data_IF_390886048032
#
_entry.id   IF_390886048032
#
_cell.length_a   1.000
_cell.length_b   1.000
_cell.length_c   1.000
_cell.angle_alpha   90.00
_cell.angle_beta   90.00
_cell.angle_gamma   90.00
#
_symmetry.space_group_name_H-M   'P 1'
#
loop_
_entity.id
_entity.type
_entity.pdbx_description
1 polymer ?
#
# COMPACT_ATOMS: atom_id res chain seq x y z
N UNK A 1 14.64 3.00 -12.03
CA UNK A 1 13.25 3.39 -11.94
C UNK A 1 12.31 2.65 -12.00
N UNK A 2 12.52 1.21 -12.21
CA UNK A 2 11.68 0.25 -11.79
C UNK A 2 11.65 0.07 -10.31
N UNK A 3 12.84 0.01 -9.40
CA UNK A 3 13.43 -0.07 -8.00
C UNK A 3 12.58 0.96 -7.03
N UNK A 4 12.12 2.61 -7.69
CA UNK A 4 11.60 3.40 -7.66
C UNK A 4 10.14 2.83 -7.29
N UNK A 5 9.87 2.31 -8.70
CA UNK A 5 8.02 2.08 -8.69
C UNK A 5 7.49 0.64 -7.37
N UNK A 6 8.52 -0.17 -7.73
CA UNK A 6 8.12 -1.39 -6.64
C UNK A 6 8.75 -1.15 -5.30
N UNK A 7 9.72 -0.77 -5.11
CA UNK A 7 9.77 0.04 -3.20
C UNK A 7 8.88 1.17 -3.26
N UNK A 8 8.91 1.94 -3.31
CA UNK A 8 8.42 3.42 -3.09
C UNK A 8 7.25 3.55 -3.11
N UNK A 9 6.82 3.30 -4.81
CA UNK A 9 5.84 4.59 -5.28
C UNK A 9 4.57 3.19 -5.10
N UNK A 10 4.44 1.97 -5.79
CA UNK A 10 3.75 1.03 -5.23
C UNK A 10 3.41 0.63 -4.00
N UNK A 11 4.51 0.63 -2.76
CA UNK A 11 4.18 1.18 -1.22
C UNK A 11 3.50 2.37 -0.71
N UNK A 12 2.63 3.21 -1.61
CA UNK A 12 2.64 4.24 -0.62
C UNK A 12 1.47 4.91 -1.39
N UNK A 13 0.97 4.23 -2.83
CA UNK A 13 0.44 4.55 -3.50
C UNK A 13 -1.53 4.34 -2.76
N UNK A 14 -2.78 5.04 -3.21
CA UNK A 14 -3.57 4.54 -2.36
C UNK A 14 -4.32 3.62 -3.54
N UNK A 15 -4.89 2.54 -2.79
CA UNK A 15 -5.73 1.99 -3.90
C UNK A 15 -7.32 2.00 -3.14
N UNK A 16 -7.93 2.32 -4.12
CA UNK A 16 -9.39 2.40 -3.90
C UNK A 16 -10.30 1.02 -4.05
N UNK A 17 -9.73 -0.06 -4.19
CA UNK A 17 -9.93 -1.45 -3.91
C UNK A 17 -10.34 -1.89 -2.53
N UNK A 18 -9.12 -0.89 -1.84
CA UNK A 18 -9.17 -1.56 -0.25
C UNK A 18 -9.50 -0.14 0.26
N UNK A 19 -10.58 0.42 -0.14
CA UNK A 19 -10.95 2.32 1.24
C UNK A 19 -9.51 3.09 0.36
N UNK A 20 -9.09 3.13 -0.21
CA UNK A 20 -8.23 4.52 -0.53
C UNK A 20 -7.20 4.50 0.63
N UNK A 21 -6.17 3.59 1.20
CA UNK A 21 -5.37 2.97 2.10
C UNK A 21 -4.45 2.52 0.92
N UNK A 22 -2.89 2.61 1.60
CA UNK A 22 -1.93 2.19 0.97
C UNK A 22 -1.64 0.55 1.55
N UNK A 23 -0.76 0.15 0.58
CA UNK A 23 -0.83 -1.55 0.96
C UNK A 23 -0.03 -1.91 2.59
N UNK A 24 0.92 -0.85 2.76
CA UNK A 24 1.22 -1.02 4.14
C UNK A 24 0.03 -0.61 5.04
N UNK A 25 -0.64 -0.01 5.20
CA UNK A 25 -1.70 0.34 5.82
C UNK A 25 -2.86 -0.73 6.07
N UNK A 26 -3.05 -0.74 4.99
CA UNK A 26 -4.33 -2.30 4.86
C UNK A 26 -3.30 -3.55 5.69
N UNK A 27 -2.12 -3.73 5.35
CA UNK A 27 -1.70 -5.05 5.93
C UNK A 27 -1.67 -4.34 7.27
N UNK A 28 -1.42 -2.97 8.73
CA UNK A 28 -1.65 -3.21 9.47
C UNK A 28 -3.11 -3.21 10.23
N UNK A 29 -3.77 -2.41 9.47
CA UNK A 29 -5.38 -2.44 9.63
C UNK A 29 -5.57 -4.13 9.69
N UNK A 30 -5.70 -5.11 8.81
CA UNK A 30 -5.73 -6.54 8.72
C UNK A 30 -5.02 -7.41 9.70
N UNK A 31 -4.00 -7.23 10.10
CA UNK A 31 -3.11 -7.61 10.91
C UNK A 31 -3.32 -7.48 12.57
N UNK A 32 -4.36 -6.57 12.82
CA UNK A 32 -4.82 -5.58 14.41
C UNK A 32 -6.33 -6.22 14.46
N UNK A 33 -6.91 -7.07 13.45
CA UNK A 33 -8.34 -7.86 13.59
C UNK A 33 -7.96 -9.05 13.91
#
# INVERSE_FOLDING_TARGET
MFEYIEIFYNRERLHSSIGYHSPKEYEKMTMVA
#
